data_IF_354438881179
#
_entry.id   IF_354438881179
#
_cell.length_a   1.000
_cell.length_b   1.000
_cell.length_c   1.000
_cell.angle_alpha   90.00
_cell.angle_beta   90.00
_cell.angle_gamma   90.00
#
_symmetry.space_group_name_H-M   'P 1'
#
loop_
_entity.id
_entity.type
_entity.pdbx_description
1 polymer ?
#
# COMPACT_ATOMS: atom_id res chain seq x y z
N UNK A 1 43.89 -36.95 76.87
CA UNK A 1 43.28 -35.82 76.01
C UNK A 1 42.30 -36.23 75.04
N UNK A 2 40.93 -36.70 75.30
CA UNK A 2 40.20 -35.68 74.36
C UNK A 2 39.77 -36.49 73.12
N UNK A 3 38.77 -37.23 72.97
CA UNK A 3 37.63 -37.55 72.16
C UNK A 3 37.04 -36.32 71.00
N UNK A 4 36.97 -36.86 69.93
CA UNK A 4 35.22 -36.29 69.25
C UNK A 4 35.58 -35.83 67.60
N UNK A 5 34.43 -36.87 67.30
CA UNK A 5 34.04 -36.21 66.34
C UNK A 5 33.80 -34.76 65.13
N UNK A 6 34.03 -35.30 63.67
CA UNK A 6 32.83 -34.67 63.27
C UNK A 6 33.64 -34.45 61.20
N UNK A 7 32.33 -35.01 60.51
CA UNK A 7 31.84 -34.08 59.12
C UNK A 7 33.01 -33.24 58.63
N UNK A 8 32.21 -33.24 57.01
CA UNK A 8 32.12 -32.34 56.20
C UNK A 8 32.25 -32.64 54.99
N UNK A 9 30.91 -32.61 53.88
CA UNK A 9 31.17 -32.73 52.67
C UNK A 9 31.29 -31.49 51.99
N UNK A 10 31.58 -31.31 50.63
CA UNK A 10 31.58 -31.23 49.43
C UNK A 10 32.65 -31.32 48.41
N UNK A 11 32.31 -31.89 47.36
CA UNK A 11 31.79 -31.04 46.13
C UNK A 11 32.38 -31.51 44.41
N UNK A 12 31.00 -31.81 44.09
CA UNK A 12 30.68 -31.92 42.60
C UNK A 12 31.24 -30.74 41.71
N UNK A 13 31.94 -30.60 41.21
CA UNK A 13 32.65 -29.83 39.92
C UNK A 13 33.09 -29.76 38.71
N UNK A 14 32.39 -30.75 37.46
CA UNK A 14 33.19 -31.44 36.81
C UNK A 14 32.12 -31.27 35.40
N UNK A 15 30.84 -30.12 35.22
CA UNK A 15 30.00 -30.13 34.72
C UNK A 15 29.62 -28.80 34.21
N UNK A 16 30.83 -27.96 33.60
CA UNK A 16 30.46 -26.43 33.09
C UNK A 16 30.68 -26.95 31.54
N UNK A 17 31.45 -27.36 31.16
CA UNK A 17 32.58 -27.66 29.92
C UNK A 17 31.50 -27.99 28.77
N UNK A 18 30.67 -29.07 29.42
CA UNK A 18 30.02 -29.71 27.85
C UNK A 18 28.82 -28.81 27.83
N UNK A 19 27.79 -28.25 28.48
CA UNK A 19 27.11 -27.12 28.38
C UNK A 19 27.49 -26.08 27.28
N UNK A 20 28.58 -25.65 26.96
CA UNK A 20 28.81 -24.38 26.26
C UNK A 20 28.93 -24.61 24.81
N UNK A 21 29.28 -26.02 24.65
CA UNK A 21 29.54 -26.58 22.98
C UNK A 21 28.01 -26.86 22.55
N UNK A 22 27.25 -27.28 22.99
CA UNK A 22 25.98 -27.33 22.67
C UNK A 22 24.67 -26.06 22.18
N UNK A 23 25.07 -24.97 23.05
CA UNK A 23 24.41 -23.87 22.88
C UNK A 23 24.70 -23.39 21.74
N UNK A 24 26.23 -23.49 21.07
CA UNK A 24 26.79 -22.55 19.97
C UNK A 24 26.22 -23.46 18.78
N UNK A 25 26.16 -24.60 18.72
CA UNK A 25 25.87 -25.17 17.38
C UNK A 25 24.02 -25.38 17.31
N UNK A 26 23.30 -24.79 18.26
CA UNK A 26 22.09 -24.09 17.46
C UNK A 26 21.61 -22.73 17.00
N UNK A 27 22.92 -22.22 17.16
CA UNK A 27 22.97 -20.44 16.38
C UNK A 27 23.54 -20.58 14.94
N UNK A 28 23.87 -21.43 15.12
CA UNK A 28 24.65 -21.50 13.00
C UNK A 28 23.51 -22.54 12.20
N UNK A 29 22.14 -23.10 12.42
CA UNK A 29 21.72 -24.18 11.78
C UNK A 29 20.33 -23.35 11.40
N UNK A 30 19.81 -22.26 11.20
CA UNK A 30 18.91 -21.85 10.61
C UNK A 30 19.05 -21.16 9.53
N UNK A 31 19.07 -22.11 8.31
CA UNK A 31 18.96 -21.59 7.23
C UNK A 31 17.37 -20.90 6.64
N UNK A 32 17.11 -20.19 6.79
CA UNK A 32 16.19 -18.91 6.45
C UNK A 32 16.01 -19.17 5.00
N UNK A 33 15.12 -19.94 4.79
CA UNK A 33 14.33 -20.52 3.16
C UNK A 33 14.00 -19.46 2.59
N UNK A 34 14.54 -18.29 1.42
CA UNK A 34 14.12 -17.09 1.31
C UNK A 34 12.46 -17.16 1.40
N UNK A 35 11.90 -16.28 2.35
CA UNK A 35 10.43 -15.97 2.21
C UNK A 35 10.28 -15.41 0.88
N UNK A 36 10.11 -16.08 -0.45
CA UNK A 36 8.92 -16.26 -1.37
C UNK A 36 7.96 -14.68 -0.69
N UNK A 37 8.42 -14.03 -1.33
CA UNK A 37 7.26 -12.63 -1.41
C UNK A 37 5.95 -12.95 -2.01
N UNK A 38 4.80 -13.04 -2.06
CA UNK A 38 3.89 -13.72 -2.74
C UNK A 38 4.30 -12.36 -3.69
N UNK A 39 4.39 -12.79 -5.51
CA UNK A 39 4.28 -12.06 -6.51
C UNK A 39 3.01 -11.23 -6.27
N UNK A 40 2.67 -9.94 -6.04
CA UNK A 40 1.38 -9.57 -6.44
C UNK A 40 1.46 -9.49 -7.38
N UNK A 41 0.47 -10.73 -8.08
CA UNK A 41 -0.04 -10.49 -9.77
C UNK A 41 -1.41 -9.40 -9.38
N UNK A 42 -0.72 -7.93 -9.83
CA UNK A 42 -1.45 -6.75 -9.82
C UNK A 42 -1.79 -6.63 -10.96
N UNK A 43 -3.08 -6.98 -10.88
CA UNK A 43 -4.25 -7.01 -11.66
C UNK A 43 -3.77 -5.95 -13.00
N UNK A 44 -3.95 -6.12 -14.16
CA UNK A 44 -3.62 -5.20 -15.45
C UNK A 44 -4.65 -3.98 -15.12
N UNK A 45 -4.20 -2.61 -15.13
CA UNK A 45 -5.35 -1.44 -14.75
C UNK A 45 -6.16 -1.39 -16.10
N UNK A 46 -7.77 -1.38 -15.29
CA UNK A 46 -8.42 -0.78 -17.13
C UNK A 46 -8.30 0.72 -16.71
N UNK A 47 -7.90 1.33 -17.85
CA UNK A 47 -7.94 2.60 -17.79
C UNK A 47 -8.39 3.16 -19.53
N UNK A 48 -10.13 4.07 -19.15
CA UNK A 48 -10.93 4.89 -19.76
C UNK A 48 -10.37 6.54 -19.77
N UNK A 49 -10.06 6.46 -21.16
CA UNK A 49 -9.95 7.76 -21.12
C UNK A 49 -11.16 8.50 -22.13
N UNK A 50 -11.82 9.43 -21.43
CA UNK A 50 -13.32 10.19 -21.59
C UNK A 50 -12.39 11.82 -22.60
N UNK A 51 -12.79 11.86 -23.45
CA UNK A 51 -12.46 13.05 -24.10
C UNK A 51 -13.51 14.15 -25.03
N UNK A 52 -13.74 15.41 -24.56
CA UNK A 52 -14.61 16.08 -25.59
C UNK A 52 -13.43 17.41 -26.04
N UNK A 53 -13.06 17.90 -27.16
CA UNK A 53 -12.38 19.17 -27.97
C UNK A 53 -12.67 20.04 -27.68
N UNK A 54 -13.91 20.22 -27.61
CA UNK A 54 -14.94 20.97 -26.83
C UNK A 54 -15.18 21.91 -25.61
N UNK A 55 -14.91 21.45 -24.75
CA UNK A 55 -14.87 20.93 -23.52
C UNK A 55 -13.67 22.14 -22.79
N UNK A 56 -12.84 22.54 -23.89
CA UNK A 56 -12.38 23.87 -23.08
C UNK A 56 -11.70 24.13 -24.34
N UNK A 57 -11.84 25.92 -24.72
CA UNK A 57 -11.90 26.27 -26.12
C UNK A 57 -10.99 27.71 -25.56
N UNK A 58 -9.99 28.18 -25.84
CA UNK A 58 -9.06 29.54 -25.53
C UNK A 58 -9.65 30.26 -24.44
N UNK A 59 -9.87 29.18 -23.58
CA UNK A 59 -9.92 29.34 -21.76
C UNK A 59 -11.22 29.37 -21.08
N UNK A 60 -12.16 29.32 -22.11
CA UNK A 60 -13.41 28.94 -22.06
C UNK A 60 -13.57 27.81 -21.28
N UNK A 61 -14.44 26.70 -20.51
CA UNK A 61 -14.69 25.82 -19.95
C UNK A 61 -16.42 26.04 -20.50
N UNK A 62 -16.62 24.88 -20.83
CA UNK A 62 -17.85 24.64 -21.24
C UNK A 62 -18.35 23.49 -19.66
N UNK A 63 -18.98 23.71 -19.30
CA UNK A 63 -19.40 23.19 -17.88
C UNK A 63 -20.18 21.80 -18.17
N UNK A 64 -20.95 22.00 -18.99
CA UNK A 64 -21.89 21.15 -19.20
C UNK A 64 -21.38 19.99 -20.34
N UNK A 65 -19.82 20.17 -20.69
CA UNK A 65 -19.34 19.17 -21.54
C UNK A 65 -18.61 18.88 -20.93
N UNK A 66 -18.05 18.98 -19.79
CA UNK A 66 -17.39 18.50 -18.67
C UNK A 66 -17.99 17.84 -17.68
N UNK A 67 -19.11 18.21 -17.01
CA UNK A 67 -20.20 17.31 -16.57
C UNK A 67 -20.43 16.17 -17.45
N UNK A 68 -20.70 15.70 -18.60
CA UNK A 68 -20.89 14.88 -19.49
C UNK A 68 -20.24 13.71 -19.48
N UNK A 69 -18.71 14.40 -19.61
CA UNK A 69 -17.20 13.69 -19.79
C UNK A 69 -17.67 13.03 -18.44
N UNK A 70 -17.53 13.33 -17.08
CA UNK A 70 -17.38 13.01 -15.86
C UNK A 70 -18.11 11.66 -15.81
N UNK A 71 -19.51 12.33 -16.08
CA UNK A 71 -20.78 10.94 -16.18
C UNK A 71 -20.56 9.81 -17.35
N UNK A 72 -20.03 9.87 -18.29
CA UNK A 72 -20.18 9.37 -19.34
C UNK A 72 -18.84 8.24 -18.77
N UNK A 73 -17.32 8.77 -18.18
CA UNK A 73 -16.61 8.00 -17.75
C UNK A 73 -16.75 6.95 -16.37
N UNK A 74 -17.67 7.95 -15.73
CA UNK A 74 -18.15 6.96 -14.75
C UNK A 74 -19.16 5.75 -14.82
N UNK A 75 -20.28 6.00 -16.00
CA UNK A 75 -20.58 4.68 -16.17
C UNK A 75 -19.83 3.86 -17.16
N UNK A 76 -18.60 4.61 -18.00
CA UNK A 76 -18.19 3.64 -18.57
C UNK A 76 -17.14 2.53 -17.49
N UNK A 77 -16.58 2.97 -16.64
CA UNK A 77 -16.22 2.64 -15.72
C UNK A 77 -16.98 1.94 -14.46
N UNK A 78 -17.96 1.94 -13.69
CA UNK A 78 -18.78 1.16 -13.23
C UNK A 78 -19.92 0.70 -13.99
N UNK A 79 -19.88 0.41 -15.81
CA UNK A 79 -21.19 -0.65 -15.95
C UNK A 79 -22.27 0.12 -15.77
N UNK A 80 -22.62 1.05 -14.69
CA UNK A 80 -24.02 1.67 -14.10
C UNK A 80 -24.34 2.13 -15.36
N UNK A 81 -26.13 1.81 -15.58
CA UNK A 81 -26.92 2.75 -15.77
C UNK A 81 -27.22 4.37 -15.24
N UNK A 82 -26.81 4.75 -14.15
CA UNK A 82 -27.55 5.64 -13.29
C UNK A 82 -25.87 5.93 -12.86
N UNK A 83 -25.88 7.20 -12.93
CA UNK A 83 -24.47 7.99 -11.86
C UNK A 83 -24.51 7.93 -10.59
N UNK A 84 -25.55 8.07 -9.82
CA UNK A 84 -25.80 8.10 -8.38
C UNK A 84 -25.50 6.33 -8.21
N UNK A 85 -26.08 5.63 -8.75
CA UNK A 85 -25.52 4.33 -8.70
C UNK A 85 -24.11 3.78 -8.92
N UNK A 86 -23.64 4.56 -9.93
CA UNK A 86 -22.13 4.41 -10.36
C UNK A 86 -21.03 4.75 -9.29
N UNK A 87 -21.37 6.32 -8.54
CA UNK A 87 -20.37 6.48 -7.69
C UNK A 87 -20.69 5.97 -6.26
N UNK A 88 -21.75 5.46 -6.04
CA UNK A 88 -22.12 4.67 -4.51
C UNK A 88 -21.58 3.27 -4.39
N UNK A 89 -21.32 2.73 -5.77
CA UNK A 89 -20.81 1.62 -6.23
C UNK A 89 -18.97 1.52 -5.97
N UNK A 90 -18.13 3.05 -6.26
CA UNK A 90 -17.09 3.45 -5.88
C UNK A 90 -16.66 3.76 -4.46
N UNK A 91 -17.48 4.88 -3.91
CA UNK A 91 -16.92 5.10 -3.15
C UNK A 91 -17.89 5.14 -1.70
N UNK A 92 -17.79 5.46 -0.26
CA UNK A 92 -18.63 5.24 0.66
C UNK A 92 -18.27 6.65 1.60
N UNK A 93 -19.51 7.62 2.17
CA UNK A 93 -19.32 8.87 2.65
C UNK A 93 -18.18 9.13 3.97
N UNK A 94 -17.14 8.35 4.15
CA UNK A 94 -16.22 7.72 5.13
C UNK A 94 -15.12 7.72 3.82
N UNK A 95 -14.79 7.50 2.64
CA UNK A 95 -13.88 7.38 2.02
C UNK A 95 -13.02 9.02 1.71
N UNK A 96 -11.75 9.12 1.67
CA UNK A 96 -11.16 9.72 1.12
C UNK A 96 -10.93 9.89 -0.31
N UNK A 97 -11.17 10.61 -0.92
CA UNK A 97 -10.72 10.56 -2.50
C UNK A 97 -10.08 11.81 -2.81
N UNK A 98 -9.20 11.08 -3.38
CA UNK A 98 -7.83 11.85 -3.89
C UNK A 98 -7.81 12.32 -5.27
N UNK A 99 -8.17 13.12 -6.05
CA UNK A 99 -8.57 13.59 -7.07
C UNK A 99 -6.63 13.99 -8.27
N UNK A 100 -6.07 13.01 -8.79
CA UNK A 100 -4.88 13.73 -9.35
C UNK A 100 -5.16 14.44 -11.08
N UNK A 101 -4.68 15.96 -10.89
CA UNK A 101 -5.21 16.59 -12.49
C UNK A 101 -3.92 16.65 -12.68
N UNK A 102 -4.07 15.50 -13.83
CA UNK A 102 -2.40 15.57 -14.54
C UNK A 102 -2.79 16.91 -16.38
N UNK A 103 -2.57 17.77 -16.09
CA UNK A 103 -2.47 18.56 -17.13
C UNK A 103 -1.57 18.93 -17.63
N UNK A 104 -1.85 18.35 -18.84
CA UNK A 104 -0.77 18.33 -20.24
C UNK A 104 -0.24 19.85 -20.44
N UNK A 105 1.07 20.28 -20.40
CA UNK A 105 1.17 21.98 -21.66
C UNK A 105 0.69 21.81 -22.51
N UNK A 106 -0.45 22.42 -22.36
CA UNK A 106 -1.20 23.45 -24.10
C UNK A 106 -0.53 24.60 -24.41
N UNK A 107 -0.38 24.85 -25.43
CA UNK A 107 0.20 26.39 -25.98
C UNK A 107 -0.65 27.45 -24.96
N UNK A 108 -1.91 27.57 -24.58
CA UNK A 108 -2.46 28.30 -23.60
C UNK A 108 -2.15 27.68 -21.95
N UNK A 109 -1.18 26.98 -21.56
CA UNK A 109 -1.10 26.60 -20.52
C UNK A 109 -1.10 27.44 -19.40
N UNK A 110 -1.79 27.47 -17.88
CA UNK A 110 -1.14 28.65 -17.17
C UNK A 110 -2.48 28.70 -16.07
N UNK A 111 -2.06 29.17 -15.02
CA UNK A 111 -3.07 29.30 -13.76
C UNK A 111 -4.04 30.64 -13.77
N UNK A 112 -4.23 30.87 -14.86
CA UNK A 112 -4.69 32.13 -14.84
C UNK A 112 -6.43 32.04 -14.58
N UNK A 113 -6.88 33.19 -14.55
CA UNK A 113 -8.40 33.26 -14.09
C UNK A 113 -8.70 33.48 -15.43
N UNK A 114 -10.41 32.73 -15.45
CA UNK A 114 -10.95 32.87 -17.16
C UNK A 114 -10.88 34.64 -17.34
N UNK A 115 -11.07 35.05 -18.28
CA UNK A 115 -10.86 36.49 -18.95
C UNK A 115 -12.20 36.12 -19.59
N UNK A 116 -13.43 37.07 -19.06
CA UNK A 116 -14.75 37.65 -19.27
C UNK A 116 -13.89 38.09 -21.10
#
# INVERSE_FOLDING_TARGET
MLQKRSRFRPVLRWLPCLAAVVVLVQALGSDEKPSETPALTNPKPRINVIRDDASAIRWKIDKQRVDGMVEGGLLQATGSENPTAGWLSLVSPEDTVGIKVNAGPGQISGTRREVT
#
